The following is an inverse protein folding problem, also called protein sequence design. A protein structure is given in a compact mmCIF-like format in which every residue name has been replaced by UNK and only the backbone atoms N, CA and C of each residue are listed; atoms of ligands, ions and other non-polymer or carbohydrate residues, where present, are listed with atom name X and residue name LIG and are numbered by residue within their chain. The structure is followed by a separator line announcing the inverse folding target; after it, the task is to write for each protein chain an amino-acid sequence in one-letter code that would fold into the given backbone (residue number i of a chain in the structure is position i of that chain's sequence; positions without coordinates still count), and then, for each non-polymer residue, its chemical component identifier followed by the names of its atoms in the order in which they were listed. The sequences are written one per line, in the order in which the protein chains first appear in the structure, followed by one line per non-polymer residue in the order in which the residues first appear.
data_IF_596859513783
#
_entry.id   IF_596859513783
#
_cell.length_a   1.000
_cell.length_b   1.000
_cell.length_c   1.000
_cell.angle_alpha   90.00
_cell.angle_beta   90.00
_cell.angle_gamma   90.00
#
_symmetry.space_group_name_H-M   'P 1'
#
loop_
_entity.id
_entity.type
_entity.pdbx_description
1 polymer ?
#
# COMPACT_ATOMS: atom_id res chain seq x y z
N UNK A 1 6.97 -3.86 1.73
CA UNK A 1 6.76 -3.91 2.72
C UNK A 1 7.22 -5.31 3.30
N UNK A 2 8.24 -5.18 4.41
CA UNK A 2 9.19 -6.49 4.84
C UNK A 2 7.93 -7.37 5.68
N UNK A 3 7.21 -8.69 6.03
CA UNK A 3 6.74 -8.87 6.58
C UNK A 3 7.51 -9.85 8.07
N UNK A 4 8.68 -9.55 7.95
CA UNK A 4 9.45 -10.21 8.99
C UNK A 4 9.62 -8.80 10.09
N UNK A 5 9.99 -8.02 9.37
CA UNK A 5 10.21 -6.39 10.23
C UNK A 5 8.81 -6.29 11.11
N UNK A 6 7.63 -6.26 10.65
CA UNK A 6 6.23 -6.49 11.23
C UNK A 6 5.88 -7.29 12.43
N UNK A 7 6.55 -8.37 11.90
CA UNK A 7 6.27 -9.56 13.31
C UNK A 7 7.32 -9.09 14.25
N UNK A 8 8.37 -8.73 14.10
CA UNK A 8 9.22 -8.28 15.00
C UNK A 8 8.56 -6.83 15.77
N UNK A 9 8.20 -6.16 14.86
CA UNK A 9 7.68 -4.80 15.92
C UNK A 9 6.21 -5.44 16.99
N UNK A 10 5.87 -5.95 16.26
CA UNK A 10 4.51 -6.47 17.07
C UNK A 10 4.87 -7.37 18.27
N UNK A 11 5.61 -8.17 17.91
CA UNK A 11 6.11 -9.11 19.04
C UNK A 11 6.90 -8.35 20.41
N UNK A 12 7.58 -6.99 19.68
CA UNK A 12 8.41 -5.83 20.96
C UNK A 12 7.27 -4.83 21.45
N UNK A 13 6.28 -4.27 20.72
CA UNK A 13 5.19 -3.33 21.39
C UNK A 13 3.97 -4.42 20.76
N UNK A 14 2.99 -5.03 21.22
CA UNK A 14 1.80 -5.46 20.50
C UNK A 14 0.70 -4.60 20.40
N UNK A 15 0.86 -3.30 21.17
CA UNK A 15 -0.24 -2.31 20.45
C UNK A 15 0.39 -1.42 19.51
N UNK A 16 1.22 -0.94 19.19
CA UNK A 16 1.56 -0.19 18.05
C UNK A 16 1.98 -1.02 16.52
N UNK A 17 2.41 -2.17 17.07
CA UNK A 17 2.76 -3.00 15.90
C UNK A 17 1.54 -3.60 15.37
N UNK A 18 0.32 -3.66 16.08
CA UNK A 18 -0.78 -4.35 15.58
C UNK A 18 -1.16 -2.98 14.76
N UNK A 19 -1.22 -1.65 15.49
CA UNK A 19 -1.65 -0.20 14.11
C UNK A 19 -0.72 -0.39 13.00
N UNK A 20 0.68 -0.69 13.30
CA UNK A 20 1.45 -0.80 12.13
C UNK A 20 1.11 -1.51 10.60
N UNK A 21 0.57 -3.05 11.93
CA UNK A 21 0.50 -4.22 10.75
C UNK A 21 -1.15 -3.70 9.39
N UNK A 22 -2.22 -3.39 10.40
CA UNK A 22 -3.44 -2.97 9.81
C UNK A 22 -3.02 -1.99 8.93
N UNK A 23 -2.43 -0.50 9.38
CA UNK A 23 -1.79 0.36 8.63
C UNK A 23 -1.13 -0.04 7.12
N UNK A 24 0.20 -0.80 7.38
CA UNK A 24 0.72 -1.52 6.37
C UNK A 24 -0.40 -2.11 5.38
N UNK A 25 -1.24 -3.19 5.78
CA UNK A 25 -1.95 -3.94 5.20
C UNK A 25 -2.87 -2.99 4.15
N UNK A 26 -3.84 -1.69 5.00
CA UNK A 26 -4.52 -1.15 4.07
C UNK A 26 -3.73 -0.16 3.28
N UNK A 27 -2.54 -0.02 3.35
CA UNK A 27 -1.45 0.61 2.10
C UNK A 27 -1.34 -0.23 1.11
N UNK A 28 -1.26 -1.27 1.28
CA UNK A 28 -1.51 -2.03 -0.25
C UNK A 28 -2.67 -2.32 -0.53
N UNK A 29 -4.00 -2.45 -0.01
CA UNK A 29 -5.48 -2.68 -0.35
C UNK A 29 -5.48 -1.25 -1.06
N UNK A 30 -5.05 0.50 -0.56
CA UNK A 30 -5.48 0.94 -1.22
C UNK A 30 -4.31 1.27 -2.62
N UNK A 31 -3.26 1.06 -2.92
CA UNK A 31 -2.48 0.94 -4.42
C UNK A 31 -3.17 -0.28 -5.18
N UNK A 32 -3.67 -1.27 -4.35
CA UNK A 32 -4.12 -2.30 -5.46
C UNK A 32 -5.66 -1.86 -6.15
N UNK A 33 -6.23 -0.77 -5.39
CA UNK A 33 -7.34 -0.13 -5.64
C UNK A 33 -6.97 1.16 -6.90
N UNK A 34 -6.01 1.78 -6.27
CA UNK A 34 -5.28 2.58 -7.77
C UNK A 34 -4.92 1.82 -9.06
N UNK A 35 -4.35 1.03 -9.00
CA UNK A 35 -3.69 -0.09 -9.70
C UNK A 35 -5.34 -0.57 -10.85
N UNK A 36 -6.45 -0.82 -10.29
CA UNK A 36 -7.71 -1.23 -10.88
C UNK A 36 -8.43 0.12 -11.52
N UNK A 37 -8.27 1.01 -10.78
CA UNK A 37 -8.94 2.50 -11.59
C UNK A 37 -8.14 3.41 -12.09
N UNK A 38 -7.28 3.37 -12.46
CA UNK A 38 -6.04 4.04 -13.48
C UNK A 38 -5.75 2.55 -14.62
N UNK A 39 -5.98 1.16 -14.59
CA UNK A 39 -5.88 0.69 -15.06
C UNK A 39 -4.81 0.58 -16.08
N UNK A 40 -3.68 1.12 -14.95
CA UNK A 40 -1.91 1.27 -15.69
C UNK A 40 -1.16 0.84 -14.26
N UNK A 41 -0.02 0.27 -14.45
CA UNK A 41 0.67 0.38 -13.53
C UNK A 41 1.24 1.72 -13.38
N UNK A 42 2.19 1.82 -12.90
CA UNK A 42 3.24 3.30 -12.35
C UNK A 42 4.02 3.14 -13.41
N UNK A 43 4.01 4.40 -13.68
CA UNK A 43 4.86 4.57 -15.54
C UNK A 43 4.67 4.03 -16.34
N UNK A 44 3.92 3.01 -16.11
CA UNK A 44 3.66 2.15 -17.59
C UNK A 44 2.50 2.64 -18.85
N UNK A 45 3.43 2.59 -19.93
CA UNK A 45 3.01 3.18 -21.33
C UNK A 45 2.05 2.22 -21.43
N UNK A 46 0.21 3.15 -21.51
CA UNK A 46 -0.78 1.91 -21.91
C UNK A 46 -1.70 2.47 -22.69
N UNK A 47 -2.17 1.90 -23.51
CA UNK A 47 -3.82 2.97 -23.72
C UNK A 47 -4.89 2.64 -23.47
N UNK A 48 -4.63 1.55 -22.12
CA UNK A 48 -5.82 0.98 -21.22
C UNK A 48 -6.15 2.09 -20.13
N UNK A 49 -5.49 3.33 -19.65
CA UNK A 49 -5.26 4.22 -18.84
C UNK A 49 -6.56 4.73 -18.81
N UNK A 50 -6.64 4.98 -17.43
CA UNK A 50 -8.25 5.97 -17.22
C UNK A 50 -7.78 7.19 -16.24
N UNK A 51 -7.07 6.70 -15.26
CA UNK A 51 -6.49 8.35 -14.69
C UNK A 51 -4.68 8.00 -14.49
N UNK A 52 -4.63 9.51 -14.40
CA UNK A 52 -3.17 9.58 -13.57
C UNK A 52 -3.17 9.09 -11.88
N UNK A 53 -1.88 9.23 -10.95
CA UNK A 53 -1.56 8.88 -9.45
C UNK A 53 -1.57 10.56 -9.44
N UNK A 54 -2.31 10.97 -8.68
CA UNK A 54 -1.78 12.27 -8.08
C UNK A 54 -1.15 12.13 -6.37
N UNK A 55 -0.12 11.29 -6.38
CA UNK A 55 1.20 11.70 -5.11
C UNK A 55 0.34 10.64 -4.20
N UNK A 56 0.61 10.38 -2.51
CA UNK A 56 -0.31 10.48 -1.53
C UNK A 56 -0.41 11.41 -0.72
N UNK A 57 -1.18 11.32 0.29
CA UNK A 57 -1.54 12.53 1.24
C UNK A 57 -0.79 11.67 2.35
N UNK A 58 -0.39 12.18 3.60
CA UNK A 58 0.20 12.48 4.79
C UNK A 58 -0.91 12.26 5.72
#
# INVERSE_FOLDING_TARGET
MDPLALIEDYLSDQENGMKNLITGFLNQVMLAEALQQTRADSYERTGARKAHRNGYKD
#
